data_IF_964514309917
#
_entry.id   IF_964514309917
#
_cell.length_a   1.000
_cell.length_b   1.000
_cell.length_c   1.000
_cell.angle_alpha   90.00
_cell.angle_beta   90.00
_cell.angle_gamma   90.00
#
_symmetry.space_group_name_H-M   'P 1'
#
loop_
_entity.id
_entity.type
_entity.pdbx_description
1 polymer ?
#
# COMPACT_ATOMS: atom_id res chain seq x y z
N UNK A 1 -29.29 -18.73 45.16
CA UNK A 1 -28.55 -18.41 43.74
C UNK A 1 -29.11 -18.38 42.59
N UNK A 2 -29.77 -17.51 42.00
CA UNK A 2 -30.49 -17.66 41.18
C UNK A 2 -29.65 -17.68 39.81
N UNK A 3 -29.50 -18.61 38.90
CA UNK A 3 -28.48 -18.81 38.04
C UNK A 3 -29.01 -17.24 37.16
N UNK A 4 -29.22 -16.35 36.46
CA UNK A 4 -29.16 -15.38 35.96
C UNK A 4 -28.53 -15.82 34.34
N UNK A 5 -29.11 -16.15 33.57
CA UNK A 5 -28.53 -16.29 32.03
C UNK A 5 -28.01 -15.14 31.74
N UNK A 6 -26.73 -15.20 31.20
CA UNK A 6 -26.10 -13.90 30.91
C UNK A 6 -26.72 -13.36 29.80
N UNK A 7 -27.10 -12.17 30.15
CA UNK A 7 -27.72 -11.14 28.80
C UNK A 7 -27.01 -11.31 27.34
N UNK A 8 -27.85 -11.07 26.17
CA UNK A 8 -26.92 -11.56 25.15
C UNK A 8 -25.95 -10.58 24.58
N UNK A 9 -25.81 -9.91 25.30
CA UNK A 9 -24.73 -8.89 24.99
C UNK A 9 -23.23 -9.32 25.88
N UNK A 10 -23.36 -9.74 26.92
CA UNK A 10 -22.69 -10.28 27.86
C UNK A 10 -21.91 -11.50 27.16
N UNK A 11 -22.75 -12.45 26.47
CA UNK A 11 -22.03 -13.61 26.02
C UNK A 11 -21.41 -13.06 24.72
N UNK A 12 -21.98 -12.07 24.23
CA UNK A 12 -21.12 -11.12 22.62
C UNK A 12 -19.70 -10.83 23.50
N UNK A 13 -19.65 -9.96 24.16
CA UNK A 13 -18.24 -9.68 24.95
C UNK A 13 -17.34 -10.88 25.07
N UNK A 14 -17.92 -11.67 26.39
CA UNK A 14 -17.09 -12.94 26.97
C UNK A 14 -16.76 -13.57 25.11
N UNK A 15 -17.61 -13.95 24.36
CA UNK A 15 -17.12 -14.58 23.10
C UNK A 15 -15.96 -13.68 22.84
N UNK A 16 -16.05 -11.96 22.59
CA UNK A 16 -15.19 -11.36 21.51
C UNK A 16 -13.69 -11.70 22.62
N UNK A 17 -13.62 -11.43 24.16
CA UNK A 17 -12.47 -11.21 24.94
C UNK A 17 -12.04 -12.83 24.79
N UNK A 18 -12.35 -13.66 24.12
CA UNK A 18 -11.98 -15.41 23.67
C UNK A 18 -10.98 -15.51 23.15
N UNK A 19 -11.45 -14.41 21.42
CA UNK A 19 -11.31 -14.60 20.31
C UNK A 19 -9.33 -13.58 19.86
N UNK A 20 -8.98 -14.73 19.13
CA UNK A 20 -7.64 -13.47 18.37
C UNK A 20 -7.85 -12.45 17.81
N UNK A 21 -7.14 -11.44 18.52
CA UNK A 21 -7.25 -10.51 17.81
C UNK A 21 -7.61 -9.51 17.09
N UNK A 22 -7.20 -10.41 15.28
CA UNK A 22 -7.58 -10.52 13.80
C UNK A 22 -9.08 -10.56 13.92
N UNK A 23 -9.69 -11.61 14.25
CA UNK A 23 -11.47 -11.88 14.67
C UNK A 23 -11.90 -10.69 15.62
N UNK A 24 -11.29 -10.29 16.09
CA UNK A 24 -12.27 -9.45 16.87
C UNK A 24 -12.37 -8.34 16.14
N UNK A 25 -10.71 -7.61 15.14
CA UNK A 25 -11.21 -6.20 13.94
C UNK A 25 -12.07 -7.03 13.20
N UNK A 26 -12.13 -8.05 12.48
CA UNK A 26 -12.73 -8.74 11.58
C UNK A 26 -14.06 -8.75 11.75
N UNK A 27 -14.59 -9.00 13.33
CA UNK A 27 -16.30 -9.12 13.56
C UNK A 27 -16.23 -7.43 13.56
N UNK A 28 -15.50 -6.11 14.31
CA UNK A 28 -16.00 -5.11 14.26
C UNK A 28 -16.06 -4.49 12.94
N UNK A 29 -15.45 -4.70 11.93
CA UNK A 29 -15.70 -4.52 10.33
C UNK A 29 -16.96 -5.41 9.96
N UNK A 30 -17.43 -6.43 10.09
CA UNK A 30 -18.49 -6.83 9.83
C UNK A 30 -19.82 -6.00 10.64
N UNK A 31 -19.86 -5.28 11.78
CA UNK A 31 -21.15 -5.26 12.35
C UNK A 31 -21.13 -3.80 11.81
N UNK A 32 -19.62 -2.80 11.78
CA UNK A 32 -19.92 -1.75 11.03
C UNK A 32 -20.51 -1.49 9.66
N UNK A 33 -20.10 -2.87 9.02
CA UNK A 33 -20.62 -2.89 6.99
C UNK A 33 -22.18 -3.19 7.35
N UNK A 34 -22.66 -4.10 8.66
CA UNK A 34 -24.60 -4.27 8.87
C UNK A 34 -24.69 -2.46 9.18
N UNK A 35 -24.00 -2.27 9.94
CA UNK A 35 -24.37 -0.88 10.59
C UNK A 35 -24.86 0.61 9.44
N UNK A 36 -23.81 0.42 8.23
CA UNK A 36 -24.09 1.05 7.17
C UNK A 36 -25.17 0.82 6.04
N UNK A 37 -26.00 -0.16 6.34
CA UNK A 37 -26.99 -0.88 5.35
C UNK A 37 -28.03 0.29 5.69
N UNK A 38 -28.98 0.58 4.99
CA UNK A 38 -30.13 1.45 5.07
C UNK A 38 -31.09 0.51 5.49
N UNK A 39 -31.68 1.05 6.57
CA UNK A 39 -33.34 0.07 7.43
C UNK A 39 -32.72 -0.87 7.86
N UNK A 40 -31.18 -1.01 8.48
CA UNK A 40 -30.66 -2.19 9.69
C UNK A 40 -31.49 -1.50 10.70
N UNK A 41 -32.31 -2.83 11.63
CA UNK A 41 -32.32 -2.48 12.66
C UNK A 41 -31.23 -2.91 14.07
N UNK A 42 -30.81 -1.33 14.27
CA UNK A 42 -29.57 -1.68 14.88
C UNK A 42 -30.06 -2.19 16.83
N UNK A 43 -31.05 -2.14 17.13
CA UNK A 43 -31.56 -3.03 18.21
C UNK A 43 -31.00 -4.17 18.55
N UNK A 44 -31.68 -4.73 17.08
CA UNK A 44 -31.46 -6.49 17.03
C UNK A 44 -30.27 -6.62 16.89
N UNK A 45 -28.35 -5.94 16.77
CA UNK A 45 -27.80 -5.94 16.00
C UNK A 45 -26.67 -6.13 17.38
N UNK A 46 -25.50 -7.32 17.21
CA UNK A 46 -25.15 -8.09 17.97
C UNK A 46 -23.71 -6.91 18.55
N UNK A 47 -23.41 -5.76 17.94
CA UNK A 47 -22.85 -4.46 18.51
C UNK A 47 -23.86 -3.61 19.57
N UNK A 48 -24.91 -3.92 19.02
CA UNK A 48 -25.81 -2.98 19.99
C UNK A 48 -25.67 -3.47 22.00
N UNK A 49 -26.39 -4.72 21.78
CA UNK A 49 -25.93 -5.79 22.44
C UNK A 49 -25.15 -5.49 23.72
N UNK A 50 -23.78 -6.01 22.84
CA UNK A 50 -22.28 -5.64 22.88
C UNK A 50 -21.98 -4.40 23.62
N UNK A 51 -22.69 -3.21 23.09
CA UNK A 51 -22.41 -2.15 23.78
C UNK A 51 -23.01 -1.86 25.19
N UNK A 52 -24.48 -2.48 25.18
CA UNK A 52 -25.39 -2.28 26.52
C UNK A 52 -24.02 -3.32 27.58
N UNK A 53 -23.70 -4.03 27.26
CA UNK A 53 -22.71 -5.08 27.91
C UNK A 53 -21.30 -4.28 28.52
N UNK A 54 -20.96 -3.54 27.34
CA UNK A 54 -19.71 -2.73 27.84
C UNK A 54 -20.14 -1.64 29.12
N UNK A 55 -21.15 -1.04 29.04
CA UNK A 55 -21.62 -0.20 29.96
C UNK A 55 -21.25 -0.86 31.08
N UNK A 56 -21.79 -1.72 31.38
CA UNK A 56 -21.49 -2.99 32.80
C UNK A 56 -20.08 -3.48 33.13
N UNK A 57 -19.73 -3.76 32.00
CA UNK A 57 -17.94 -4.42 31.80
C UNK A 57 -16.93 -3.55 32.77
N UNK A 58 -16.60 -4.61 33.38
CA UNK A 58 -14.75 -4.02 34.49
C UNK A 58 -14.11 -2.99 33.27
N UNK A 59 -13.61 -2.61 33.76
CA UNK A 59 -12.00 -1.50 33.47
C UNK A 59 -11.46 -2.60 32.77
N UNK A 60 -10.86 -3.49 33.09
CA UNK A 60 -9.99 -5.18 32.59
C UNK A 60 -10.13 -5.49 31.32
N UNK A 61 -11.81 -5.57 31.41
CA UNK A 61 -12.92 -6.07 30.40
C UNK A 61 -12.52 -5.19 29.01
N UNK A 62 -12.40 -3.82 29.66
CA UNK A 62 -12.55 -2.79 28.27
C UNK A 62 -11.10 -3.04 27.77
N UNK A 63 -9.97 -2.65 28.91
CA UNK A 63 -8.90 -2.32 28.22
C UNK A 63 -8.32 -3.38 27.07
N UNK A 64 -8.82 -5.27 27.43
CA UNK A 64 -8.06 -5.87 27.28
C UNK A 64 -9.15 -6.41 25.59
N UNK A 65 -10.52 -6.11 25.89
CA UNK A 65 -10.96 -5.80 24.38
C UNK A 65 -9.86 -4.61 23.64
N UNK A 66 -9.95 -3.48 23.93
CA UNK A 66 -9.30 -2.32 23.09
C UNK A 66 -8.19 -3.11 22.85
N UNK A 67 -7.18 -3.20 23.51
CA UNK A 67 -5.58 -4.52 23.05
C UNK A 67 -5.89 -5.39 22.37
N UNK A 68 -6.81 -6.70 22.24
CA UNK A 68 -7.30 -7.14 21.34
C UNK A 68 -7.65 -6.68 20.01
N UNK A 69 -8.14 -5.65 20.03
CA UNK A 69 -8.81 -4.66 18.71
C UNK A 69 -7.53 -4.33 18.31
N UNK A 70 -6.51 -3.47 18.95
CA UNK A 70 -5.13 -3.21 18.49
C UNK A 70 -4.40 -3.87 17.69
N UNK A 71 -4.16 -4.95 18.56
CA UNK A 71 -3.15 -5.89 18.11
C UNK A 71 -3.71 -6.94 16.92
N UNK A 72 -5.15 -6.96 17.08
CA UNK A 72 -5.48 -7.91 15.82
C UNK A 72 -5.34 -6.60 14.65
N UNK A 73 -5.49 -5.36 14.91
CA UNK A 73 -5.44 -4.82 13.46
C UNK A 73 -3.61 -4.89 13.28
N UNK A 74 -3.03 -4.93 13.61
CA UNK A 74 -1.59 -5.21 13.07
C UNK A 74 -1.27 -6.07 12.62
N UNK A 75 -2.11 -7.27 13.21
CA UNK A 75 -1.90 -8.72 12.68
C UNK A 75 -2.88 -8.79 11.27
N UNK A 76 -3.77 -8.08 10.61
CA UNK A 76 -4.45 -7.88 9.57
C UNK A 76 -3.34 -7.64 8.03
N UNK A 77 -4.00 -8.73 7.12
CA UNK A 77 -3.38 -8.45 5.87
C UNK A 77 -3.72 -6.83 5.50
N UNK A 78 -2.67 -6.43 4.71
CA UNK A 78 -2.72 -4.50 4.01
C UNK A 78 -3.85 -4.48 3.98
N UNK A 79 -4.88 -5.21 2.54
CA UNK A 79 -6.18 -4.91 2.15
C UNK A 79 -7.60 -4.75 3.49
N UNK A 80 -7.22 -5.56 4.14
CA UNK A 80 -7.94 -5.58 5.10
C UNK A 80 -8.13 -4.65 6.36
N UNK A 81 -6.98 -4.28 6.38
CA UNK A 81 -6.59 -2.75 7.38
C UNK A 81 -6.98 -1.76 6.99
N UNK A 82 -6.28 -1.91 5.40
CA UNK A 82 -7.21 -0.51 4.98
C UNK A 82 -8.73 -0.33 5.11
N UNK A 83 -9.33 -1.01 4.62
CA UNK A 83 -10.84 -1.64 4.64
C UNK A 83 -11.54 -1.14 6.61
N UNK A 84 -10.46 -1.59 7.44
CA UNK A 84 -10.99 -0.93 8.73
C UNK A 84 -10.71 0.43 9.04
N UNK A 85 -9.17 0.51 7.96
CA UNK A 85 -9.66 2.29 8.80
C UNK A 85 -10.14 3.08 7.92
N UNK A 86 -10.82 2.61 6.86
CA UNK A 86 -12.21 3.52 5.87
C UNK A 86 -13.00 3.60 7.12
N UNK A 87 -13.94 2.11 7.72
CA UNK A 87 -15.19 2.51 8.28
C UNK A 87 -14.65 3.20 9.51
N UNK A 88 -13.60 3.48 10.06
CA UNK A 88 -13.22 4.30 11.45
C UNK A 88 -13.40 5.66 10.54
N UNK A 89 -12.36 5.96 9.67
CA UNK A 89 -12.38 7.29 9.16
C UNK A 89 -13.82 7.65 8.69
N UNK A 90 -14.51 7.01 7.82
CA UNK A 90 -15.97 7.21 7.74
C UNK A 90 -16.77 7.59 8.71
N UNK A 91 -16.43 6.80 9.99
CA UNK A 91 -17.27 6.76 11.24
C UNK A 91 -16.75 8.22 12.16
N UNK A 92 -15.76 8.48 11.64
CA UNK A 92 -15.22 9.52 12.70
C UNK A 92 -15.52 11.29 11.69
N UNK A 93 -15.38 11.29 10.65
CA UNK A 93 -16.07 11.51 9.42
C UNK A 93 -17.51 12.44 9.96
N UNK A 94 -17.85 11.13 9.92
CA UNK A 94 -19.80 11.03 10.11
C UNK A 94 -20.02 12.05 11.51
N UNK A 95 -19.55 11.27 12.53
CA UNK A 95 -19.62 12.16 13.52
C UNK A 95 -19.29 13.57 14.05
N UNK A 96 -18.41 14.05 13.41
CA UNK A 96 -17.78 15.33 13.45
C UNK A 96 -18.84 16.60 12.87
N UNK A 97 -18.99 15.77 11.55
CA UNK A 97 -20.63 16.80 10.92
C UNK A 97 -21.57 16.84 11.71
N UNK A 98 -21.69 16.39 12.88
CA UNK A 98 -22.79 16.54 13.92
C UNK A 98 -24.28 16.34 12.70
N UNK A 99 -25.12 16.38 13.25
CA UNK A 99 -26.44 15.85 12.47
C UNK A 99 -26.99 17.15 11.76
N UNK A 100 -25.80 17.44 10.73
CA UNK A 100 -26.00 18.31 9.68
C UNK A 100 -26.83 17.72 8.02
N UNK A 101 -27.83 18.10 8.35
CA UNK A 101 -28.89 17.65 7.13
C UNK A 101 -28.05 17.65 5.43
N UNK A 102 -27.91 16.42 4.78
CA UNK A 102 -27.40 16.41 3.68
C UNK A 102 -28.16 17.55 3.00
N UNK A 103 -27.87 17.94 1.17
CA UNK A 103 -28.47 18.44 0.69
C UNK A 103 -29.94 18.70 0.36
N UNK A 104 -30.42 17.24 0.56
CA UNK A 104 -31.41 16.24 0.88
C UNK A 104 -32.47 16.25 1.98
N UNK A 105 -31.66 16.15 3.54
CA UNK A 105 -32.56 16.70 4.75
C UNK A 105 -31.96 15.43 5.07
N UNK A 106 -31.55 14.42 4.63
CA UNK A 106 -31.33 13.17 5.57
C UNK A 106 -29.70 12.53 6.15
N UNK A 107 -29.94 12.45 7.31
CA UNK A 107 -28.22 12.07 8.04
C UNK A 107 -28.11 10.51 7.67
N UNK A 108 -27.00 10.39 7.27
CA UNK A 108 -26.33 9.41 6.59
C UNK A 108 -26.97 8.06 7.51
N UNK A 109 -27.31 6.96 7.47
CA UNK A 109 -28.06 5.88 8.11
C UNK A 109 -27.08 5.28 8.69
N UNK A 110 -25.15 4.94 8.12
CA UNK A 110 -24.46 4.98 9.29
C UNK A 110 -24.26 5.64 10.61
N UNK A 111 -24.69 7.22 10.63
CA UNK A 111 -24.53 8.02 11.55
C UNK A 111 -25.22 7.81 12.64
N UNK A 112 -26.56 7.66 12.08
CA UNK A 112 -27.96 7.34 12.82
C UNK A 112 -27.63 5.84 13.88
N UNK A 113 -27.37 4.79 12.95
CA UNK A 113 -26.96 3.79 13.55
C UNK A 113 -25.42 3.64 14.39
N UNK A 114 -24.67 4.48 14.39
CA UNK A 114 -23.84 4.17 15.05
C UNK A 114 -23.97 5.20 16.24
N UNK A 115 -24.57 6.32 16.43
CA UNK A 115 -25.31 7.27 17.54
C UNK A 115 -25.85 6.47 18.74
N UNK A 116 -27.02 5.40 17.83
CA UNK A 116 -27.63 4.40 18.98
C UNK A 116 -26.32 3.79 19.21
N UNK A 117 -25.32 3.35 19.04
CA UNK A 117 -24.38 2.19 19.85
C UNK A 117 -24.08 2.76 20.81
N UNK A 118 -23.54 4.02 20.17
CA UNK A 118 -22.39 5.00 20.97
C UNK A 118 -23.28 5.21 22.39
N UNK A 119 -24.46 5.43 22.26
CA UNK A 119 -25.65 6.03 23.24
C UNK A 119 -26.28 4.68 24.01
N UNK A 120 -26.05 3.61 23.55
CA UNK A 120 -26.56 2.76 24.36
C UNK A 120 -25.53 1.93 25.02
N UNK A 121 -23.97 2.25 24.62
CA UNK A 121 -22.64 2.07 25.04
C UNK A 121 -22.27 3.38 26.16
N UNK A 122 -23.37 3.89 26.75
CA UNK A 122 -23.34 5.26 27.78
C UNK A 122 -22.03 5.85 27.54
N UNK A 123 -21.14 5.54 26.65
CA UNK A 123 -19.94 6.39 26.72
C UNK A 123 -19.59 7.59 27.23
N UNK A 124 -20.92 8.48 26.71
CA UNK A 124 -21.05 9.85 27.20
C UNK A 124 -20.71 9.94 29.20
N UNK A 125 -21.48 8.99 29.58
CA UNK A 125 -21.26 8.88 31.31
C UNK A 125 -20.11 8.11 31.77
N UNK A 126 -19.67 7.37 30.88
CA UNK A 126 -18.05 6.69 31.84
C UNK A 126 -17.21 8.14 31.95
N UNK A 127 -17.03 7.99 33.33
CA UNK A 127 -15.91 8.13 34.00
C UNK A 127 -14.89 9.31 33.45
N UNK A 128 -14.35 9.78 33.73
CA UNK A 128 -13.36 10.47 32.82
C UNK A 128 -11.98 9.39 33.25
N UNK A 129 -11.71 9.60 34.36
CA UNK A 129 -10.77 8.68 34.77
C UNK A 129 -10.45 7.47 33.78
N UNK A 130 -11.73 6.83 33.29
CA UNK A 130 -12.15 5.26 32.79
C UNK A 130 -11.53 5.56 31.51
N UNK A 131 -12.48 6.93 30.73
CA UNK A 131 -11.78 7.35 29.22
C UNK A 131 -10.48 7.63 29.01
N UNK A 132 -9.31 7.87 30.09
CA UNK A 132 -8.20 8.21 29.93
C UNK A 132 -7.51 7.13 30.00
N UNK A 133 -7.79 6.22 31.27
CA UNK A 133 -7.21 4.78 30.98
C UNK A 133 -7.33 4.11 29.47
N UNK A 134 -8.67 3.90 29.06
CA UNK A 134 -9.05 3.43 28.01
C UNK A 134 -7.99 4.30 26.46
N UNK A 135 -8.15 5.80 26.74
CA UNK A 135 -7.31 5.87 25.71
C UNK A 135 -6.17 5.47 25.92
N UNK A 136 -5.07 5.38 27.01
CA UNK A 136 -3.76 5.59 27.23
C UNK A 136 -3.37 4.22 26.80
N UNK A 137 -4.49 3.27 27.44
CA UNK A 137 -3.89 2.13 26.41
C UNK A 137 -4.21 1.81 25.43
N UNK A 138 -4.90 2.19 24.31
CA UNK A 138 -5.09 2.31 22.84
C UNK A 138 -4.17 3.24 22.36
N UNK A 139 -3.26 3.81 23.07
CA UNK A 139 -2.36 4.88 22.30
C UNK A 139 -0.60 4.17 22.72
N UNK A 140 -0.74 3.26 24.24
CA UNK A 140 0.32 2.25 23.88
C UNK A 140 0.47 1.56 23.04
N UNK A 141 -1.01 0.79 23.44
CA UNK A 141 -0.52 -0.74 22.33
C UNK A 141 -0.40 0.26 20.93
N UNK A 142 -1.40 1.12 20.27
CA UNK A 142 -0.89 1.55 19.10
C UNK A 142 0.34 2.05 18.49
N UNK A 143 1.11 2.34 19.72
CA UNK A 143 2.13 2.99 19.51
C UNK A 143 3.27 1.37 19.32
N UNK A 144 2.97 0.47 19.95
CA UNK A 144 4.16 -0.52 19.70
C UNK A 144 3.47 -1.10 18.38
N UNK A 145 2.22 -1.54 18.22
CA UNK A 145 1.35 -2.43 16.69
C UNK A 145 1.44 -1.60 15.51
N UNK A 146 1.62 -0.15 15.39
CA UNK A 146 1.27 0.59 14.16
C UNK A 146 3.03 1.06 14.09
N UNK A 147 3.56 0.05 13.49
CA UNK A 147 4.69 0.65 12.89
C UNK A 147 4.77 1.48 11.71
N UNK A 148 5.44 2.38 11.35
CA UNK A 148 4.71 3.15 10.12
C UNK A 148 4.87 2.54 8.98
N UNK A 149 5.86 1.75 8.69
CA UNK A 149 5.45 0.30 7.69
C UNK A 149 3.84 0.17 7.54
N UNK A 150 3.84 -0.03 8.28
CA UNK A 150 1.91 -0.93 8.27
C UNK A 150 1.13 0.66 7.64
N UNK A 151 1.74 1.34 8.40
CA UNK A 151 0.64 3.10 8.07
C UNK A 151 0.75 3.10 6.21
N UNK A 152 2.28 2.82 6.05
CA UNK A 152 2.31 3.16 4.55
C UNK A 152 1.87 2.43 3.73
N UNK A 153 2.05 0.94 4.29
CA UNK A 153 1.41 -0.14 3.40
C UNK A 153 -0.32 0.03 3.02
N UNK A 154 -1.09 0.29 3.76
CA UNK A 154 -2.31 0.86 4.96
C UNK A 154 -2.67 1.89 3.39
N UNK A 155 -1.65 2.70 3.67
CA UNK A 155 -2.68 4.36 2.89
C UNK A 155 -1.57 3.67 0.89
N UNK A 156 -1.58 3.07 1.17
CA UNK A 156 -1.69 2.54 -0.37
C UNK A 156 -2.19 2.15 -1.03
N UNK A 157 -2.73 1.18 -0.32
CA UNK A 157 -4.22 0.71 -0.77
C UNK A 157 -5.62 1.59 -0.74
N UNK A 158 -5.32 2.84 -0.06
CA UNK A 158 -6.14 3.57 0.42
C UNK A 158 -6.36 5.18 -0.90
N UNK A 159 -7.62 5.10 -1.73
CA UNK A 159 -7.51 6.10 -2.48
C UNK A 159 -7.03 7.31 -2.43
N UNK A 160 -6.81 8.51 -3.43
CA UNK A 160 -6.07 9.90 -3.01
C UNK A 160 -6.92 10.92 -1.92
N UNK A 161 -8.39 10.53 -2.32
CA UNK A 161 -9.08 11.43 -1.05
C UNK A 161 -9.28 10.67 -0.24
N UNK A 162 -9.17 9.55 0.10
CA UNK A 162 -9.36 8.91 1.54
C UNK A 162 -8.22 8.77 2.03
N UNK A 163 -6.69 9.16 1.74
CA UNK A 163 -5.75 9.44 2.49
C UNK A 163 -5.89 10.63 3.13
N UNK A 164 -6.26 11.72 2.42
CA UNK A 164 -6.44 12.80 2.84
C UNK A 164 -7.66 13.09 4.15
N UNK A 165 -8.45 12.66 4.40
CA UNK A 165 -9.69 12.30 5.57
C UNK A 165 -8.57 11.84 6.66
N UNK A 166 -8.39 10.19 6.16
CA UNK A 166 -7.42 9.75 7.34
C UNK A 166 -6.06 10.26 7.70
N UNK A 167 -5.71 11.02 7.19
CA UNK A 167 -4.58 11.87 7.63
C UNK A 167 -5.18 12.94 9.10
N UNK A 168 -5.93 14.00 8.39
CA UNK A 168 -6.74 14.74 8.99
C UNK A 168 -7.40 14.13 10.44
N UNK A 169 -8.12 12.88 10.13
CA UNK A 169 -8.50 11.79 11.26
C UNK A 169 -7.42 11.40 12.34
N UNK A 170 -6.63 11.13 11.79
CA UNK A 170 -5.50 10.34 12.62
C UNK A 170 -4.88 11.70 13.40
N UNK A 171 -4.77 13.04 12.63
CA UNK A 171 -3.78 13.97 13.70
C UNK A 171 -4.80 14.10 14.91
N UNK A 172 -6.07 14.56 14.61
CA UNK A 172 -7.22 15.21 15.64
C UNK A 172 -7.23 13.84 16.23
N UNK A 173 -6.95 12.85 16.49
CA UNK A 173 -7.19 12.14 17.31
C UNK A 173 -5.75 11.72 17.94
N UNK A 174 -5.15 12.97 17.69
CA UNK A 174 -3.84 12.87 17.98
C UNK A 174 -2.82 11.39 18.21
N UNK A 175 -3.18 10.56 17.37
CA UNK A 175 -2.77 9.25 16.96
C UNK A 175 -1.28 9.82 16.24
N UNK A 176 -1.10 10.80 15.71
CA UNK A 176 0.17 11.32 15.48
C UNK A 176 0.10 12.80 15.18
N UNK A 177 1.92 12.98 16.19
CA UNK A 177 1.77 14.01 16.85
C UNK A 177 1.95 14.97 15.55
N UNK A 178 1.15 16.25 16.34
CA UNK A 178 1.57 17.19 14.99
C UNK A 178 2.99 18.03 14.56
N UNK A 179 3.98 17.30 15.33
CA UNK A 179 5.56 17.55 14.63
C UNK A 179 5.70 16.78 13.16
N UNK A 180 5.17 15.42 13.23
CA UNK A 180 5.21 14.95 12.11
C UNK A 180 3.96 14.85 10.97
N UNK A 181 2.92 15.90 11.28
CA UNK A 181 2.09 15.79 10.18
C UNK A 181 2.43 16.35 8.79
N UNK A 182 3.53 16.86 8.70
CA UNK A 182 3.71 17.31 7.00
C UNK A 182 4.91 16.15 6.79
N UNK A 183 5.45 15.39 7.25
CA UNK A 183 6.39 14.02 6.91
C UNK A 183 5.00 13.01 6.25
N UNK A 184 4.35 13.13 7.37
CA UNK A 184 3.17 12.01 6.95
C UNK A 184 2.18 12.60 5.90
N UNK A 185 1.70 14.10 6.07
CA UNK A 185 0.83 14.62 4.59
C UNK A 185 2.13 14.46 3.24
N UNK A 186 3.59 14.71 3.31
CA UNK A 186 4.03 14.34 2.28
C UNK A 186 3.99 13.01 1.26
N UNK A 187 4.19 12.09 2.85
CA UNK A 187 3.90 10.38 2.24
C UNK A 187 2.68 10.17 1.76
N UNK A 188 1.68 11.14 2.09
CA UNK A 188 0.39 10.79 1.99
C UNK A 188 -0.06 11.41 0.21
N UNK A 189 0.90 12.15 0.16
CA UNK A 189 0.27 13.01 -1.09
C UNK A 189 0.58 11.88 -2.47
N UNK A 190 -0.80 11.78 -3.32
CA UNK A 190 -0.95 11.41 -4.44
C UNK A 190 0.18 11.02 -5.37
N UNK A 191 0.65 10.26 -5.93
CA UNK A 191 2.15 10.62 -6.58
C UNK A 191 3.79 11.25 -6.25
N UNK A 192 3.11 10.62 -5.08
CA UNK A 192 4.40 11.30 -4.00
C UNK A 192 5.76 10.32 -3.71
N UNK A 193 6.77 10.85 -3.49
CA UNK A 193 7.69 9.47 -2.96
C UNK A 193 7.61 8.29 -2.50
N UNK A 194 6.57 8.79 -1.28
CA UNK A 194 6.37 7.22 -0.89
C UNK A 194 5.16 6.24 -2.28
N UNK A 195 4.48 7.03 -2.74
CA UNK A 195 3.84 6.14 -3.81
C UNK A 195 5.01 5.14 -5.08
N UNK A 196 6.39 5.91 -5.20
CA UNK A 196 7.32 5.63 -5.80
C UNK A 196 8.22 4.64 -4.93
N UNK A 197 7.97 4.85 -3.95
CA UNK A 197 8.86 4.22 -2.78
C UNK A 197 8.05 2.46 -2.30
N UNK A 198 7.06 3.06 -2.19
CA UNK A 198 5.71 1.40 -2.08
C UNK A 198 6.28 0.54 -3.52
N UNK A 199 5.70 1.46 -4.53
CA UNK A 199 5.83 0.92 -6.18
C UNK A 199 7.63 0.21 -5.97
N UNK A 200 8.07 0.73 -6.29
CA UNK A 200 9.80 0.50 -6.12
C UNK A 200 9.78 -0.82 -5.13
N UNK A 201 9.46 -0.17 -3.54
CA UNK A 201 9.41 -1.90 -3.19
C UNK A 201 8.41 -3.16 -3.40
N UNK A 202 7.55 -3.22 -3.60
CA UNK A 202 6.60 -4.05 -4.61
C UNK A 202 7.22 -4.28 -5.86
N UNK A 203 7.78 -3.78 -6.27
CA UNK A 203 8.46 -4.58 -7.69
C UNK A 203 9.94 -5.32 -7.19
N UNK A 204 10.46 -4.32 -6.29
CA UNK A 204 12.02 -5.05 -5.42
C UNK A 204 11.05 -6.56 -4.61
N UNK A 205 10.28 -6.90 -4.04
CA UNK A 205 9.70 -8.12 -3.53
C UNK A 205 9.42 -9.29 -4.32
N UNK A 206 8.81 -8.56 -5.74
CA UNK A 206 8.25 -8.98 -6.85
C UNK A 206 9.55 -10.06 -7.48
N UNK A 207 10.18 -8.96 -7.47
CA UNK A 207 11.62 -9.55 -8.67
C UNK A 207 12.17 -10.63 -7.83
N UNK A 208 12.32 -10.28 -6.20
CA UNK A 208 13.22 -11.29 -5.47
C UNK A 208 12.82 -12.70 -5.35
N UNK A 209 10.96 -12.48 -4.96
CA UNK A 209 9.99 -14.08 -5.39
C UNK A 209 10.52 -14.45 -6.56
N UNK A 210 10.48 -13.95 -7.80
CA UNK A 210 10.66 -14.45 -9.06
C UNK A 210 12.31 -14.35 -9.37
N UNK A 211 13.39 -14.32 -8.52
CA UNK A 211 14.67 -14.05 -8.95
C UNK A 211 14.50 -15.24 -9.93
N UNK A 212 14.67 -16.86 -9.83
CA UNK A 212 14.55 -18.03 -10.12
C UNK A 212 14.42 -17.66 -12.07
N UNK A 213 12.70 -16.92 -12.62
CA UNK A 213 12.44 -16.87 -13.07
C UNK A 213 13.29 -15.62 -14.52
N UNK A 214 13.72 -14.87 -13.50
CA UNK A 214 14.57 -13.24 -14.15
C UNK A 214 16.04 -13.97 -14.53
N UNK A 215 16.35 -14.76 -13.95
CA UNK A 215 17.66 -15.49 -14.34
C UNK A 215 17.50 -16.66 -15.35
N UNK A 216 16.46 -17.35 -15.52
CA UNK A 216 15.85 -18.47 -15.98
C UNK A 216 15.57 -18.18 -17.50
N UNK A 217 14.90 -16.71 -17.65
CA UNK A 217 14.72 -16.94 -19.29
C UNK A 217 15.44 -16.00 -19.98
N UNK A 218 16.80 -15.33 -19.48
CA UNK A 218 17.87 -14.68 -20.12
C UNK A 218 19.02 -15.66 -20.39
N UNK A 219 19.04 -16.70 -19.80
CA UNK A 219 19.79 -17.84 -19.91
C UNK A 219 18.90 -18.93 -20.76
N UNK A 220 17.94 -19.38 -20.50
CA UNK A 220 17.65 -19.80 -21.86
C UNK A 220 17.53 -19.32 -22.95
N UNK A 221 17.13 -18.03 -23.29
CA UNK A 221 17.66 -17.08 -24.18
C UNK A 221 18.71 -17.21 -25.34
N UNK A 222 19.68 -17.02 -24.23
CA UNK A 222 21.45 -16.98 -25.07
C UNK A 222 21.55 -18.32 -25.28
N UNK A 223 21.03 -19.60 -24.56
CA UNK A 223 21.23 -20.92 -24.56
C UNK A 223 20.46 -21.20 -26.17
N UNK A 224 19.12 -21.48 -26.06
CA UNK A 224 18.39 -21.30 -27.45
C UNK A 224 19.01 -20.69 -28.70
N UNK A 225 19.90 -19.10 -28.60
CA UNK A 225 20.32 -18.70 -29.32
C UNK A 225 21.45 -19.17 -30.02
N UNK A 226 22.23 -19.77 -29.16
CA UNK A 226 23.44 -20.18 -29.47
C UNK A 226 23.05 -21.77 -30.22
N UNK A 227 22.39 -22.56 -29.81
CA UNK A 227 22.11 -23.62 -30.46
C UNK A 227 21.47 -23.61 -31.85
N UNK A 228 20.37 -22.63 -31.49
CA UNK A 228 19.39 -22.62 -33.20
C UNK A 228 20.58 -21.86 -34.11
N UNK A 229 21.53 -21.52 -33.86
CA UNK A 229 22.70 -20.74 -34.41
C UNK A 229 23.04 -21.53 -35.24
N UNK A 230 23.23 -22.78 -35.33
CA UNK A 230 23.74 -24.17 -36.15
C UNK A 230 22.96 -23.93 -37.47
N UNK A 231 21.76 -23.38 -36.86
CA UNK A 231 20.72 -24.07 -38.35
C UNK A 231 20.65 -22.84 -39.48
N UNK A 232 21.03 -23.30 -40.57
CA UNK A 232 20.87 -22.18 -41.44
C UNK A 232 19.67 -21.26 -41.64
N UNK A 233 19.44 -19.96 -41.92
CA UNK A 233 18.06 -19.70 -42.08
C UNK A 233 19.18 -18.05 -43.01
N UNK A 234 18.38 -17.93 -44.17
CA UNK A 234 18.89 -17.05 -45.15
C UNK A 234 18.53 -15.29 -44.67
N UNK A 235 17.79 -15.19 -43.70
CA UNK A 235 17.29 -14.05 -42.87
C UNK A 235 18.02 -13.69 -41.77
N UNK A 236 18.40 -12.51 -41.78
CA UNK A 236 19.16 -11.86 -40.14
C UNK A 236 18.35 -12.35 -39.25
N UNK A 237 17.32 -13.39 -38.95
CA UNK A 237 16.99 -13.42 -37.78
C UNK A 237 17.43 -14.82 -37.10
N UNK A 238 18.65 -15.15 -37.28
CA UNK A 238 19.68 -15.60 -36.68
C UNK A 238 20.34 -14.65 -35.71
N UNK A 239 20.63 -13.91 -36.09
CA UNK A 239 21.28 -12.47 -35.82
C UNK A 239 20.84 -11.85 -35.18
N UNK A 240 19.25 -11.53 -35.24
CA UNK A 240 18.18 -10.82 -34.32
C UNK A 240 18.56 -11.60 -32.91
N UNK A 241 18.06 -12.71 -33.66
CA UNK A 241 17.76 -13.49 -32.03
C UNK A 241 19.20 -13.41 -31.22
N UNK A 242 20.30 -13.93 -31.65
CA UNK A 242 21.16 -13.27 -30.60
C UNK A 242 21.81 -12.36 -30.26
N UNK A 243 21.60 -10.46 -30.77
CA UNK A 243 21.50 -9.54 -30.62
C UNK A 243 20.63 -9.55 -29.14
N UNK A 244 18.96 -9.95 -29.75
CA UNK A 244 18.23 -9.94 -28.02
C UNK A 244 18.55 -10.34 -26.87
N UNK A 245 19.41 -12.32 -27.23
CA UNK A 245 19.83 -12.64 -25.73
C UNK A 245 20.75 -11.55 -24.94
N UNK A 246 21.56 -10.98 -26.01
CA UNK A 246 22.84 -10.53 -25.41
C UNK A 246 22.39 -8.86 -24.83
N UNK A 247 20.84 -8.92 -25.25
CA UNK A 247 20.51 -6.79 -24.73
C UNK A 247 19.79 -7.90 -23.27
N UNK A 248 19.06 -8.86 -23.11
CA UNK A 248 18.44 -9.78 -21.96
C UNK A 248 19.65 -9.77 -21.14
N UNK A 249 20.61 -10.57 -21.58
CA UNK A 249 21.73 -10.39 -20.50
C UNK A 249 22.17 -9.36 -20.18
N UNK A 250 22.65 -8.54 -20.55
CA UNK A 250 23.02 -6.89 -20.11
C UNK A 250 21.98 -6.44 -19.42
N UNK A 251 20.55 -6.61 -19.61
CA UNK A 251 19.72 -5.93 -18.69
C UNK A 251 19.67 -7.11 -17.28
N UNK A 252 20.12 -8.26 -17.52
CA UNK A 252 20.13 -8.76 -16.01
C UNK A 252 20.94 -8.40 -15.30
N UNK A 253 22.20 -8.34 -15.69
CA UNK A 253 23.45 -7.49 -15.21
C UNK A 253 23.60 -6.81 -14.39
N UNK A 254 22.82 -5.53 -15.83
CA UNK A 254 22.56 -4.64 -14.83
C UNK A 254 21.84 -4.17 -13.51
N UNK A 255 21.05 -4.97 -13.62
CA UNK A 255 19.93 -5.05 -12.54
C UNK A 255 19.88 -5.82 -11.77
N UNK A 256 21.18 -6.92 -11.23
CA UNK A 256 21.85 -7.69 -10.59
C UNK A 256 23.15 -6.92 -10.16
N UNK A 257 23.33 -6.18 -10.72
CA UNK A 257 24.60 -5.02 -10.31
C UNK A 257 24.15 -3.31 -9.43
N UNK A 258 22.68 -3.43 -9.79
CA UNK A 258 21.74 -2.56 -9.16
C UNK A 258 21.58 -2.85 -7.93
N UNK A 259 21.02 -4.31 -7.75
CA UNK A 259 20.62 -5.10 -6.31
C UNK A 259 21.54 -5.22 -5.64
N UNK A 260 22.68 -5.56 -6.00
CA UNK A 260 23.78 -5.78 -5.35
C UNK A 260 24.43 -4.53 -4.54
N UNK A 261 24.38 -3.22 -4.86
CA UNK A 261 24.71 -2.14 -4.87
C UNK A 261 23.45 -1.54 -3.92
N UNK A 262 21.88 -1.38 -3.87
CA UNK A 262 21.07 -1.16 -3.13
C UNK A 262 20.61 -1.74 -2.49
N UNK A 263 20.76 -3.30 -2.74
CA UNK A 263 20.01 -3.77 -1.36
C UNK A 263 20.34 -3.39 0.20
N UNK A 264 21.15 -2.85 0.71
CA UNK A 264 21.50 -2.30 1.79
C UNK A 264 20.83 -0.74 1.54
N UNK A 265 20.04 -0.16 1.14
CA UNK A 265 19.63 1.08 1.20
C UNK A 265 18.03 0.59 1.27
N UNK A 266 17.60 -0.31 0.35
CA UNK A 266 16.56 -0.94 0.17
C UNK A 266 16.46 -1.79 1.86
N UNK A 267 16.55 -2.34 2.23
CA UNK A 267 16.92 -3.09 3.93
C UNK A 267 16.40 -1.70 4.94
N UNK A 268 17.70 -1.62 4.77
CA UNK A 268 17.26 0.23 5.89
C UNK A 268 16.39 1.26 5.78
N UNK A 269 15.92 1.50 4.59
CA UNK A 269 14.77 2.04 4.11
C UNK A 269 13.69 1.60 5.17
N UNK A 270 13.81 -0.16 4.69
CA UNK A 270 12.23 -0.61 5.10
C UNK A 270 12.14 -1.13 6.65
N UNK A 271 13.56 -0.64 7.16
CA UNK A 271 13.53 -0.99 8.55
C UNK A 271 12.78 0.80 9.31
N UNK A 272 13.30 1.36 8.96
CA UNK A 272 13.25 2.77 8.87
C UNK A 272 12.44 3.96 8.05
N UNK A 273 11.23 3.11 7.40
CA UNK A 273 10.70 4.30 6.25
C UNK A 273 10.60 6.09 6.69
N UNK A 274 9.88 5.99 8.09
CA UNK A 274 9.79 7.50 8.45
C UNK A 274 10.54 7.96 8.82
N UNK A 275 11.88 7.55 9.62
CA UNK A 275 12.66 8.42 9.38
C UNK A 275 13.71 8.68 8.40
N UNK A 276 13.64 7.87 7.67
CA UNK A 276 14.31 7.94 6.38
C UNK A 276 13.92 9.34 5.39
N UNK A 277 12.20 9.34 5.28
CA UNK A 277 11.47 10.79 5.20
C UNK A 277 11.76 11.94 5.60
N UNK A 278 11.90 11.62 7.25
CA UNK A 278 12.27 12.55 8.20
C UNK A 278 13.23 13.69 7.39
N UNK A 279 14.27 12.46 7.85
CA UNK A 279 15.90 12.66 7.38
C UNK A 279 15.87 13.64 5.96
N UNK A 280 15.33 12.89 5.57
CA UNK A 280 15.32 13.70 3.56
C UNK A 280 14.88 15.16 3.74
N UNK A 281 13.43 15.54 4.57
CA UNK A 281 12.40 16.71 4.70
C UNK A 281 13.58 17.62 5.47
N UNK A 282 14.15 17.19 6.15
CA UNK A 282 15.38 17.89 7.46
C UNK A 282 16.48 18.23 6.54
N UNK A 283 17.21 17.55 5.84
CA UNK A 283 17.99 18.05 4.66
C UNK A 283 17.61 18.79 3.57
N UNK A 284 16.92 18.74 3.30
CA UNK A 284 16.12 19.68 2.30
C UNK A 284 15.75 20.94 2.46
N UNK A 285 14.98 20.89 3.68
CA UNK A 285 14.80 22.03 4.34
C UNK A 285 16.10 23.17 4.15
N UNK A 286 17.81 22.22 4.72
CA UNK A 286 18.69 23.11 4.90
C UNK A 286 19.50 23.17 3.71
N UNK A 287 18.54 22.81 2.64
CA UNK A 287 19.47 22.95 1.06
C UNK A 287 20.73 22.45 0.93
N UNK A 288 21.03 21.06 1.96
CA UNK A 288 22.37 20.82 1.33
C UNK A 288 22.11 19.95 -0.13
N UNK A 289 23.56 19.65 -0.24
CA UNK A 289 23.50 19.09 -1.69
C UNK A 289 22.78 17.72 -1.65
N UNK A 290 22.76 16.97 -3.23
CA UNK A 290 21.97 15.72 -2.99
C UNK A 290 22.87 14.48 -2.80
N UNK A 291 24.38 14.64 -2.65
CA UNK A 291 24.97 13.65 -2.26
C UNK A 291 24.91 13.20 -0.56
N UNK A 292 25.35 14.64 0.42
CA UNK A 292 24.22 14.33 1.14
C UNK A 292 23.36 13.81 2.57
N UNK A 293 22.35 14.73 1.17
CA UNK A 293 20.47 14.60 1.73
C UNK A 293 21.01 12.95 1.51
N UNK A 294 21.52 12.03 0.62
CA UNK A 294 21.48 11.11 0.68
C UNK A 294 22.07 10.26 1.40
N UNK A 295 23.12 10.12 1.65
CA UNK A 295 23.89 9.98 3.00
C UNK A 295 23.26 9.88 4.90
N UNK A 296 22.29 11.86 4.50
CA UNK A 296 21.53 11.54 5.81
C UNK A 296 20.35 10.65 5.59
N UNK A 297 19.70 10.27 4.90
CA UNK A 297 18.60 9.65 4.33
C UNK A 297 18.53 8.39 4.97
N UNK A 298 19.82 7.73 4.73
CA UNK A 298 19.88 6.51 5.12
C UNK A 298 21.42 6.13 5.81
N UNK A 299 21.72 6.55 6.79
CA UNK A 299 22.51 5.98 7.71
C UNK A 299 23.23 5.34 7.78
N UNK A 300 25.27 5.52 7.65
CA UNK A 300 26.20 4.29 7.18
C UNK A 300 25.84 3.61 5.89
N UNK A 301 25.65 4.37 5.09
CA UNK A 301 25.23 4.05 3.02
C UNK A 301 26.03 5.26 2.64
N UNK A 302 27.23 5.35 2.12
CA UNK A 302 28.08 6.05 1.24
C UNK A 302 27.22 6.71 0.27
N UNK A 303 27.42 7.42 -0.61
CA UNK A 303 27.11 8.00 -1.58
C UNK A 303 27.47 7.24 -3.27
N UNK A 304 28.63 6.66 -2.60
CA UNK A 304 29.24 6.05 -3.59
C UNK A 304 28.46 4.72 -4.12
N UNK A 305 27.50 4.01 -3.05
CA UNK A 305 27.07 3.03 -3.40
C UNK A 305 25.59 3.59 -4.03
N UNK A 306 25.14 4.68 -3.98
CA UNK A 306 23.61 5.22 -5.04
C UNK A 306 24.23 5.18 -5.85
N UNK A 307 25.47 5.64 -6.38
CA UNK A 307 25.88 5.95 -7.41
C UNK A 307 26.34 5.08 -8.44
N UNK A 308 26.29 3.38 -7.65
CA UNK A 308 26.95 2.20 -8.44
C UNK A 308 25.78 1.85 -8.72
N UNK A 309 24.85 2.09 -7.82
CA UNK A 309 23.53 1.14 -7.74
C UNK A 309 22.49 2.20 -9.00
N UNK A 310 22.46 3.19 -9.43
CA UNK A 310 22.24 4.15 -10.16
C UNK A 310 22.68 3.78 -12.02
N UNK A 311 23.96 3.58 -11.83
CA UNK A 311 24.37 2.85 -12.89
C UNK A 311 23.94 1.71 -13.43
N UNK A 312 23.67 0.46 -11.98
CA UNK A 312 23.40 -0.39 -12.50
C UNK A 312 22.00 -0.67 -12.75
N UNK A 313 20.89 0.45 -12.41
CA UNK A 313 19.81 0.90 -12.76
C UNK A 313 19.57 1.26 -14.57
N UNK A 314 20.45 2.40 -14.61
CA UNK A 314 20.38 3.02 -16.41
C UNK A 314 21.52 2.13 -17.28
N UNK A 315 21.74 1.03 -16.83
CA UNK A 315 22.55 0.44 -17.59
C UNK A 315 21.72 -0.63 -18.28
N UNK A 316 20.34 -1.05 -16.72
CA UNK A 316 19.41 -2.28 -17.52
C UNK A 316 18.48 -1.80 -18.09
N UNK A 317 18.00 -0.13 -17.60
CA UNK A 317 17.21 0.46 -18.42
C UNK A 317 17.37 0.98 -20.45
N UNK A 318 18.60 1.24 -20.46
CA UNK A 318 19.36 1.42 -21.27
C UNK A 318 19.06 0.09 -22.05
N UNK A 319 19.61 -1.36 -21.89
CA UNK A 319 19.75 -2.28 -22.72
C UNK A 319 17.98 -2.71 -22.85
N UNK A 320 16.71 -2.64 -21.98
CA UNK A 320 15.53 -2.85 -21.97
C UNK A 320 15.18 -1.97 -22.58
N UNK A 321 15.58 -0.73 -23.44
CA UNK A 321 15.18 0.20 -24.22
C UNK A 321 15.35 -0.64 -25.15
N UNK A 322 16.48 -0.91 -25.53
CA UNK A 322 17.20 -1.05 -26.77
C UNK A 322 16.81 -2.56 -27.23
N UNK A 323 16.57 -3.30 -26.55
CA UNK A 323 15.54 -4.69 -26.85
C UNK A 323 14.14 -4.39 -27.11
N UNK A 324 13.37 -3.15 -25.92
CA UNK A 324 12.39 -3.56 -26.66
C UNK A 324 12.31 -2.80 -28.16
N UNK A 325 13.28 -1.84 -28.50
CA UNK A 325 13.15 -1.31 -30.04
C UNK A 325 13.65 -2.24 -30.70
N UNK A 326 14.62 -3.49 -30.32
CA UNK A 326 14.98 -4.24 -31.12
C UNK A 326 13.80 -5.14 -31.45
N UNK A 327 12.44 -5.52 -30.82
CA UNK A 327 11.37 -5.83 -31.11
C UNK A 327 10.90 -5.99 -32.56
N UNK A 328 11.01 -4.93 -32.60
CA UNK A 328 10.44 -3.93 -33.90
C UNK A 328 10.94 -4.65 -35.19
N UNK A 329 12.56 -5.02 -35.30
CA UNK A 329 13.67 -5.39 -36.08
C UNK A 329 13.42 -6.51 -36.42
N UNK A 330 12.82 -7.52 -35.03
CA UNK A 330 12.62 -8.97 -35.30
C UNK A 330 10.95 -9.40 -35.73
N UNK A 331 10.21 -8.24 -35.53
CA UNK A 331 9.30 -8.28 -36.58
C UNK A 331 8.81 -8.24 -37.78
N UNK A 332 10.05 -7.97 -38.38
CA UNK A 332 10.49 -7.11 -39.94
C UNK A 332 11.18 -8.62 -39.96
N UNK A 333 12.32 -8.87 -39.62
CA UNK A 333 12.54 -10.39 -39.93
C UNK A 333 11.81 -11.65 -39.91
N UNK A 334 10.94 -11.20 -38.59
CA UNK A 334 10.07 -12.63 -39.12
C UNK A 334 9.48 -12.98 -40.41
N UNK A 335 8.82 -11.70 -40.41
CA UNK A 335 8.16 -11.62 -41.61
C UNK A 335 8.47 -11.70 -43.24
N UNK A 336 10.04 -11.23 -42.96
CA UNK A 336 10.86 -11.55 -44.14
C UNK A 336 11.27 -13.25 -44.18
N UNK A 337 11.39 -13.69 -43.24
CA UNK A 337 11.20 -15.42 -43.21
C UNK A 337 10.01 -16.17 -43.82
N UNK A 338 8.90 -15.61 -43.50
CA UNK A 338 7.48 -16.06 -44.16
C UNK A 338 8.36 -16.28 -45.79
N UNK A 339 8.42 -15.28 -46.66
CA UNK A 339 8.77 -14.98 -47.65
C UNK A 339 10.26 -16.51 -48.13
N UNK A 340 11.38 -16.02 -47.52
CA UNK A 340 12.41 -16.27 -47.58
C UNK A 340 12.82 -18.09 -46.92
N UNK A 341 11.82 -18.31 -46.61
CA UNK A 341 11.80 -19.56 -45.83
C UNK A 341 13.04 -19.69 -44.81
N UNK A 342 12.75 -20.64 -43.42
CA UNK A 342 13.58 -20.74 -42.42
C UNK A 342 12.96 -22.05 -41.90
N UNK A 343 13.79 -22.74 -41.20
CA UNK A 343 13.70 -23.55 -40.08
C UNK A 343 12.55 -23.67 -39.29
N UNK A 344 11.69 -24.03 -39.01
CA UNK A 344 10.63 -24.15 -38.31
C UNK A 344 11.05 -24.06 -37.02
N UNK A 345 12.08 -24.53 -36.09
CA UNK A 345 12.47 -24.54 -34.79
C UNK A 345 12.68 -22.96 -34.52
N UNK A 346 13.27 -22.48 -35.51
CA UNK A 346 13.63 -21.36 -35.66
C UNK A 346 12.62 -20.09 -35.67
N UNK A 347 11.69 -20.34 -36.21
CA UNK A 347 10.52 -19.36 -36.83
C UNK A 347 9.66 -19.34 -35.12
N UNK A 348 9.41 -20.97 -34.87
CA UNK A 348 8.73 -21.10 -33.50
C UNK A 348 9.32 -20.31 -32.34
N UNK A 349 10.55 -20.40 -31.85
CA UNK A 349 11.66 -19.71 -31.20
C UNK A 349 11.70 -18.51 -31.15
N UNK A 350 11.74 -17.70 -32.34
CA UNK A 350 11.48 -16.57 -32.37
C UNK A 350 10.41 -15.96 -32.17
N UNK A 351 9.37 -16.32 -32.32
CA UNK A 351 8.04 -16.17 -32.39
C UNK A 351 7.59 -16.26 -30.54
N UNK A 352 7.87 -17.45 -30.00
CA UNK A 352 7.98 -17.12 -28.31
C UNK A 352 8.89 -16.21 -27.88
N UNK A 353 10.05 -15.48 -28.28
CA UNK A 353 10.81 -14.63 -27.59
C UNK A 353 9.70 -13.19 -27.82
N UNK A 354 9.61 -13.04 -29.27
CA UNK A 354 8.34 -11.79 -29.49
C UNK A 354 7.35 -11.54 -28.87
N UNK A 355 6.63 -12.58 -28.15
CA UNK A 355 5.24 -12.90 -27.25
C UNK A 355 5.89 -12.26 -26.06
N UNK A 356 6.80 -13.06 -25.63
CA UNK A 356 7.35 -12.59 -24.46
C UNK A 356 7.96 -11.33 -24.17
N UNK A 357 8.53 -10.67 -25.02
CA UNK A 357 8.70 -9.13 -25.51
C UNK A 357 7.72 -8.49 -25.11
N UNK A 358 6.69 -8.89 -26.08
CA UNK A 358 5.40 -8.20 -25.78
C UNK A 358 4.88 -8.30 -24.37
N UNK A 359 4.68 -9.26 -23.68
CA UNK A 359 4.46 -9.77 -22.41
C UNK A 359 4.98 -8.76 -21.75
N UNK A 360 6.17 -8.79 -21.66
CA UNK A 360 7.06 -7.58 -20.65
C UNK A 360 6.88 -5.85 -20.67
N UNK A 361 6.66 -5.87 -22.33
CA UNK A 361 5.94 -4.24 -23.14
C UNK A 361 4.86 -4.05 -21.94
N UNK A 362 3.83 -5.03 -22.57
CA UNK A 362 2.67 -4.72 -21.72
C UNK A 362 2.17 -4.52 -19.91
N UNK A 363 3.46 -5.37 -19.81
CA UNK A 363 3.66 -5.13 -18.20
C UNK A 363 4.19 -4.52 -17.91
N UNK A 364 5.36 -3.98 -18.51
CA UNK A 364 5.72 -2.33 -17.79
C UNK A 364 5.11 -1.03 -18.29
N UNK A 365 4.08 -1.22 -19.61
CA UNK A 365 3.01 -0.17 -19.60
C UNK A 365 2.11 -0.12 -18.65
N UNK A 366 1.68 -1.09 -17.88
CA UNK A 366 0.64 -1.35 -16.80
C UNK A 366 1.40 -0.89 -15.68
N UNK A 367 2.82 -1.22 -14.90
CA UNK A 367 3.36 -0.37 -14.28
C UNK A 367 3.69 1.00 -14.16
N UNK A 368 4.38 1.74 -15.00
CA UNK A 368 3.85 2.94 -16.02
C UNK A 368 3.13 3.68 -15.63
N UNK A 369 1.84 2.93 -16.24
CA UNK A 369 0.61 3.47 -15.54
C UNK A 369 0.20 3.82 -14.61
N UNK A 370 0.45 2.88 -13.64
CA UNK A 370 0.14 3.00 -12.55
C UNK A 370 0.65 4.01 -11.86
N UNK A 371 1.85 4.30 -12.03
CA UNK A 371 3.25 5.40 -11.51
C UNK A 371 3.09 6.15 -11.81
N UNK A 372 2.64 6.19 -13.18
CA UNK A 372 2.45 7.72 -13.59
C UNK A 372 0.81 8.38 -14.30
N UNK A 373 0.00 7.41 -13.57
CA UNK A 373 -1.89 7.50 -14.11
C UNK A 373 -1.78 9.30 -13.17
N UNK A 374 -2.13 10.54 -13.48
CA UNK A 374 -2.24 11.67 -12.99
C UNK A 374 -3.22 11.22 -12.30
N UNK A 375 -3.32 12.01 -11.27
CA UNK A 375 -4.22 12.21 -10.27
C UNK A 375 -5.27 12.61 -11.24
N UNK A 376 -6.43 12.07 -11.05
CA UNK A 376 -7.71 12.87 -11.35
C UNK A 376 -7.77 14.33 -10.57
N UNK A 377 -7.71 14.92 -11.59
CA UNK A 377 -7.91 16.58 -11.18
C UNK A 377 -9.42 16.64 -10.82
N UNK A 378 -10.52 15.86 -10.02
CA UNK A 378 -11.04 15.58 -9.08
C UNK A 378 -11.54 17.13 -8.01
N UNK A 379 -10.25 17.51 -7.55
CA UNK A 379 -10.46 19.33 -6.79
C UNK A 379 -10.69 20.17 -7.54
N UNK A 380 -10.74 20.63 -8.85
CA UNK A 380 -11.65 21.79 -9.41
C UNK A 380 -12.79 22.67 -9.30
N UNK A 381 -13.81 21.83 -8.04
CA UNK A 381 -15.11 21.38 -7.65
C UNK A 381 -15.07 22.35 -6.38
N UNK A 382 -14.36 22.11 -5.75
CA UNK A 382 -14.27 22.33 -4.16
C UNK A 382 -14.17 23.95 -3.73
N UNK A 383 -14.84 24.78 -4.46
CA UNK A 383 -15.15 26.43 -4.67
C UNK A 383 -15.40 26.15 -2.19
N UNK A 384 -14.62 26.33 -2.06
CA UNK A 384 -14.54 26.96 -0.39
C UNK A 384 -15.95 28.13 -0.12
N UNK A 385 -16.27 28.33 0.07
CA UNK A 385 -17.30 29.15 0.17
C UNK A 385 -16.35 30.21 0.66
N UNK A 386 -16.81 31.44 0.16
CA UNK A 386 -15.86 32.41 0.85
C UNK A 386 -16.73 32.63 1.43
N UNK A 387 -15.94 32.23 3.34
CA UNK A 387 -16.48 32.81 4.43
C UNK A 387 -16.48 34.84 4.04
N UNK A 388 -17.31 35.49 3.77
CA UNK A 388 -17.88 36.73 3.16
C UNK A 388 -17.93 36.61 5.46
N UNK A 389 -16.40 37.26 5.71
CA UNK A 389 -16.93 37.99 7.15
C UNK A 389 -18.14 39.20 7.70
N UNK A 390 -19.30 39.49 8.28
CA UNK A 390 -19.39 40.35 8.30
C UNK A 390 -19.19 40.80 9.69
N UNK A 391 -19.26 42.02 9.33
CA UNK A 391 -17.88 43.08 10.52
C UNK A 391 -17.09 42.69 11.74
#
# INVERSE_FOLDING_TARGET
>A
MEDRDPGPGLAVLQDLLQRPGPDVVRWAVEQAQSLSRPGTNVQQSQIFQMAGALNTASVAEKQELVRAAISGFGQLPADQRAEALRLVVNTAAAAQVGPHPTAEGEVPPLMQNVMAVVKEAKLHEMPKEEKAILAQEARQDAAEMVQPQQILEVVSELRPEERHQVTEALVEAQIVPQDQQPALEAALKPGGLADLLVGGMKLFTLAQENAWALVAVPCGELFLALTLGVLSCPSGLNTWLRADAVYSMLTLAGAWFANLHLEQVLVRVKEDPMGAVRRWQEAEAQHQTLSRRLEQTVPGVEFHAYQLGALGVVVAAVFLAVGLLNTIVGLFELLATFIAGCNILVVVASMAFLALRCAMLFGLLQVAGTLLAPVPNGAAGVQRPLLESPI
#
